data_IF_639695054785
#
_entry.id   IF_639695054785
#
_cell.length_a   1.000
_cell.length_b   1.000
_cell.length_c   1.000
_cell.angle_alpha   90.00
_cell.angle_beta   90.00
_cell.angle_gamma   90.00
#
_symmetry.space_group_name_H-M   'P 1'
#
loop_
_entity.id
_entity.type
_entity.pdbx_description
1 polymer ?
#
# COMPACT_ATOMS: atom_id res chain seq x y z
N UNK A 1 4.37 0.89 4.60
CA UNK A 1 3.34 0.05 5.36
C UNK A 1 4.06 -0.68 5.98
N UNK A 2 5.38 -1.76 5.95
CA UNK A 2 5.83 -2.15 6.92
C UNK A 2 5.45 -1.54 8.57
N UNK A 3 6.21 -0.45 8.81
CA UNK A 3 6.00 -0.19 10.00
C UNK A 3 4.67 0.05 10.37
N UNK A 4 4.06 0.27 9.85
CA UNK A 4 2.31 0.41 10.41
C UNK A 4 1.73 -1.11 10.59
N UNK A 5 1.78 -1.87 9.51
CA UNK A 5 1.55 -3.24 9.97
C UNK A 5 2.16 -4.05 11.82
N UNK A 6 3.43 -3.40 11.66
CA UNK A 6 3.70 -4.59 12.68
C UNK A 6 3.92 -3.00 13.91
N UNK A 7 3.44 -1.86 14.44
CA UNK A 7 3.51 -1.19 15.06
C UNK A 7 2.85 -1.42 16.33
N UNK A 8 1.94 -2.59 16.54
CA UNK A 8 1.34 -3.59 17.65
C UNK A 8 1.93 -4.76 18.13
N UNK A 9 2.89 -4.90 17.02
CA UNK A 9 3.53 -6.18 17.09
C UNK A 9 3.26 -7.34 16.76
N UNK A 10 3.85 -8.50 17.01
CA UNK A 10 3.46 -9.69 16.29
C UNK A 10 1.71 -10.51 15.95
N UNK A 11 1.46 -10.42 17.36
CA UNK A 11 0.11 -10.66 18.13
C UNK A 11 -0.91 -9.54 17.48
N UNK A 12 -1.39 -8.38 17.72
CA UNK A 12 -2.16 -7.36 17.49
C UNK A 12 -1.99 -7.07 16.34
N UNK A 13 -1.86 -7.55 14.58
CA UNK A 13 -1.48 -6.78 13.66
C UNK A 13 -3.09 -6.21 13.55
N UNK A 14 -2.96 -4.81 12.67
CA UNK A 14 -4.59 -4.09 12.53
C UNK A 14 -5.48 -5.09 11.32
N UNK A 15 -6.64 -5.08 11.71
CA UNK A 15 -7.57 -6.20 11.02
C UNK A 15 -7.91 -5.24 9.78
N UNK A 16 -7.85 -4.04 9.60
CA UNK A 16 -7.98 -3.04 8.48
C UNK A 16 -7.01 -2.22 7.80
N UNK A 17 -6.42 -1.94 6.74
CA UNK A 17 -5.52 -0.77 6.52
C UNK A 17 -5.69 -0.27 4.97
N UNK A 18 -5.48 0.76 5.30
CA UNK A 18 -6.02 1.71 4.01
C UNK A 18 -4.34 1.70 3.06
N UNK A 19 -4.70 1.39 2.01
CA UNK A 19 -3.38 1.58 1.18
C UNK A 19 -3.81 2.40 -0.05
N UNK A 20 -2.76 2.75 -0.91
CA UNK A 20 -2.78 3.23 -1.93
C UNK A 20 -1.59 2.08 -3.31
N UNK A 21 -1.94 1.85 -4.11
CA UNK A 21 -1.29 1.15 -4.98
C UNK A 21 -0.87 2.43 -6.22
N UNK A 22 -0.02 2.58 -6.68
CA UNK A 22 0.65 2.85 -8.14
C UNK A 22 1.42 2.07 -8.84
N UNK A 23 0.73 1.39 -9.96
CA UNK A 23 1.80 1.23 -10.82
C UNK A 23 3.01 1.86 -11.58
N UNK A 24 4.31 1.29 -11.40
CA UNK A 24 5.29 2.49 -12.01
C UNK A 24 5.96 1.46 -12.84
N UNK A 25 6.97 1.90 -13.73
CA UNK A 25 7.88 1.36 -14.92
C UNK A 25 8.86 1.08 -13.93
N UNK A 26 9.50 -0.05 -14.68
CA UNK A 26 10.53 -0.48 -13.83
C UNK A 26 11.77 0.12 -14.62
N UNK A 27 12.98 0.88 -14.09
CA UNK A 27 14.04 1.81 -14.78
C UNK A 27 15.07 0.64 -14.40
N UNK A 28 15.22 -0.26 -13.88
CA UNK A 28 16.37 -1.10 -13.94
C UNK A 28 16.38 -2.14 -14.99
N UNK A 29 17.63 -2.00 -15.74
CA UNK A 29 17.86 -2.53 -17.25
C UNK A 29 18.30 -4.41 -17.16
N UNK A 30 17.67 -4.67 -15.84
CA UNK A 30 18.18 -6.15 -15.57
C UNK A 30 16.74 -6.47 -15.09
N UNK A 31 15.60 -5.86 -15.18
CA UNK A 31 14.21 -6.49 -14.52
C UNK A 31 13.60 -7.20 -15.35
N UNK A 32 13.67 -8.56 -14.99
CA UNK A 32 12.96 -9.52 -15.61
C UNK A 32 11.21 -9.14 -16.01
N UNK A 33 11.18 -8.20 -15.00
CA UNK A 33 9.51 -7.62 -15.51
C UNK A 33 9.58 -6.12 -15.40
N UNK A 34 9.08 -5.19 -16.63
CA UNK A 34 8.55 -4.07 -17.38
C UNK A 34 8.37 -2.79 -15.92
N UNK A 35 7.31 -3.68 -15.52
CA UNK A 35 6.33 -2.74 -14.36
C UNK A 35 5.86 -3.22 -13.04
N UNK A 36 6.24 -2.44 -12.14
CA UNK A 36 6.35 -3.03 -10.49
C UNK A 36 4.89 -1.97 -9.76
N UNK A 37 4.61 -2.44 -8.22
CA UNK A 37 3.30 -1.97 -7.95
C UNK A 37 3.92 -1.35 -7.01
N UNK A 38 4.26 -0.32 -6.63
CA UNK A 38 4.45 0.30 -5.35
C UNK A 38 2.90 0.78 -4.16
N UNK A 39 3.13 -0.10 -3.13
CA UNK A 39 1.95 0.13 -2.07
C UNK A 39 2.58 0.38 -1.26
N UNK A 40 1.89 1.94 -0.57
CA UNK A 40 2.07 2.98 0.11
C UNK A 40 1.30 2.63 1.07
N UNK A 41 1.27 3.14 2.54
CA UNK A 41 0.34 3.51 3.76
C UNK A 41 -0.42 4.68 3.71
N UNK A 42 -1.90 4.35 3.77
CA UNK A 42 -2.62 5.58 3.69
C UNK A 42 -2.89 5.94 5.31
N UNK A 43 -2.90 6.80 5.74
CA UNK A 43 -3.59 7.17 7.45
C UNK A 43 -4.90 7.42 7.08
N UNK A 44 -5.80 6.75 8.04
CA UNK A 44 -7.12 6.68 7.70
C UNK A 44 -7.99 6.53 8.98
N UNK A 45 -8.60 7.89 9.60
CA UNK A 45 -9.27 7.90 11.16
C UNK A 45 -10.38 6.73 11.17
N UNK A 46 -11.12 6.17 9.96
CA UNK A 46 -12.38 5.72 10.20
C UNK A 46 -12.17 5.07 8.86
N UNK A 47 -12.62 3.41 8.88
CA UNK A 47 -12.80 2.37 7.29
C UNK A 47 -14.15 3.09 6.95
N UNK A 48 -15.40 3.12 7.84
CA UNK A 48 -16.61 3.35 7.35
C UNK A 48 -17.02 4.06 6.23
N UNK A 49 -17.21 3.83 5.39
CA UNK A 49 -17.60 3.98 3.77
C UNK A 49 -16.39 4.60 2.98
N UNK A 50 -15.66 3.76 3.02
CA UNK A 50 -14.35 3.99 1.91
C UNK A 50 -14.31 2.91 1.21
N UNK A 51 -14.68 3.35 -0.26
CA UNK A 51 -14.45 2.31 -1.44
C UNK A 51 -13.48 2.43 -1.96
N UNK A 52 -13.16 1.74 -2.94
CA UNK A 52 -11.58 1.30 -4.24
C UNK A 52 -12.42 3.10 -4.80
N UNK A 53 -11.11 3.23 -4.67
CA UNK A 53 -11.12 4.89 -5.73
C UNK A 53 -9.77 4.90 -6.60
N UNK A 54 -9.90 4.79 -7.90
CA UNK A 54 -8.50 5.60 -8.48
C UNK A 54 -8.38 6.63 -8.45
N UNK A 55 -6.83 7.10 -8.14
CA UNK A 55 -6.23 8.04 -7.33
C UNK A 55 -5.43 9.10 -8.72
N UNK A 56 -6.34 10.02 -9.27
CA UNK A 56 -5.20 10.87 -9.90
C UNK A 56 -3.70 11.01 -9.62
N UNK A 57 -2.26 10.85 -10.21
CA UNK A 57 -1.43 11.38 -10.15
C UNK A 57 -0.93 12.79 -10.22
#
# INVERSE_FOLDING_TARGET
LNKMLWARGIKAVPHRIRVRLARRRNDDENAAEKLYTHVSYVPVADFKGLQTQQVDE
#
